data_IF_314379438014
#
_entry.id   IF_314379438014
#
_cell.length_a   1.000
_cell.length_b   1.000
_cell.length_c   1.000
_cell.angle_alpha   90.00
_cell.angle_beta   90.00
_cell.angle_gamma   90.00
#
_symmetry.space_group_name_H-M   'P 1'
#
loop_
_entity.id
_entity.type
_entity.pdbx_description
1 polymer ?
#
# COMPACT_ATOMS: atom_id res chain seq x y z
N UNK A 1 12.28 -29.69 -30.72
CA UNK A 1 10.59 -29.64 -30.77
C UNK A 1 10.18 -28.30 -31.48
N UNK A 2 9.81 -27.98 -32.38
CA UNK A 2 9.75 -26.40 -33.00
C UNK A 2 8.83 -25.58 -32.69
N UNK A 3 8.71 -24.97 -31.36
CA UNK A 3 7.30 -23.92 -31.12
C UNK A 3 6.31 -23.84 -32.26
N UNK A 4 5.24 -23.71 -32.74
CA UNK A 4 4.71 -23.29 -33.76
C UNK A 4 5.03 -21.58 -33.50
N UNK A 5 5.45 -20.62 -34.58
CA UNK A 5 5.77 -19.56 -34.50
C UNK A 5 4.58 -18.85 -33.67
N UNK A 6 3.41 -18.96 -34.05
CA UNK A 6 1.95 -18.60 -34.25
C UNK A 6 1.55 -18.61 -32.72
N UNK A 7 1.79 -19.37 -32.16
CA UNK A 7 2.10 -19.99 -30.60
C UNK A 7 2.33 -19.40 -29.64
N UNK A 8 3.68 -18.97 -30.44
CA UNK A 8 5.42 -18.11 -29.48
C UNK A 8 4.53 -16.60 -29.39
N UNK A 9 4.04 -16.34 -30.61
CA UNK A 9 3.40 -14.76 -30.75
C UNK A 9 2.49 -14.12 -29.99
N UNK A 10 1.45 -15.41 -30.13
CA UNK A 10 0.35 -15.31 -29.24
C UNK A 10 0.77 -15.54 -27.57
N UNK A 11 1.99 -16.40 -27.11
CA UNK A 11 1.61 -16.44 -25.93
C UNK A 11 2.99 -15.05 -25.10
N UNK A 12 3.78 -14.58 -26.25
CA UNK A 12 4.17 -12.98 -26.27
C UNK A 12 3.27 -11.62 -25.94
N UNK A 13 2.09 -12.10 -26.65
CA UNK A 13 1.09 -10.58 -26.46
C UNK A 13 0.37 -11.35 -24.82
N UNK A 14 -0.08 -12.44 -24.51
CA UNK A 14 -0.46 -12.66 -23.29
C UNK A 14 0.43 -11.83 -22.23
N UNK A 15 1.33 -12.29 -22.41
CA UNK A 15 2.71 -12.16 -21.17
C UNK A 15 2.79 -10.40 -21.68
N UNK A 16 2.76 -9.85 -22.10
CA UNK A 16 2.57 -8.55 -22.59
C UNK A 16 1.29 -7.69 -21.46
N UNK A 17 0.38 -8.49 -22.17
CA UNK A 17 -0.98 -7.83 -21.10
C UNK A 17 -0.81 -8.20 -19.95
N UNK A 18 -0.13 -9.13 -19.26
CA UNK A 18 -0.57 -9.64 -17.88
C UNK A 18 0.70 -8.69 -17.31
N UNK A 19 1.55 -8.67 -18.12
CA UNK A 19 3.08 -7.03 -17.39
C UNK A 19 2.25 -5.83 -17.16
N UNK A 20 1.21 -5.43 -18.04
CA UNK A 20 1.27 -4.29 -18.26
C UNK A 20 -0.62 -4.26 -17.09
N UNK A 21 -0.94 -5.02 -16.73
CA UNK A 21 -2.01 -5.07 -15.78
C UNK A 21 -1.05 -5.40 -14.42
N UNK A 22 -0.43 -6.10 -13.93
CA UNK A 22 0.44 -6.22 -12.56
C UNK A 22 1.53 -4.79 -12.75
N UNK A 23 1.97 -3.90 -13.81
CA UNK A 23 2.60 -2.56 -13.50
C UNK A 23 1.39 -1.80 -12.89
N UNK A 24 0.06 -1.75 -13.64
CA UNK A 24 -0.92 -1.20 -13.17
C UNK A 24 -1.05 -0.78 -11.91
N UNK A 25 -1.36 -2.56 -11.52
CA UNK A 25 -1.50 -2.63 -9.86
C UNK A 25 -0.73 -2.55 -9.33
N UNK A 26 0.67 -2.55 -9.34
CA UNK A 26 1.67 -1.92 -8.75
C UNK A 26 1.98 -0.78 -8.25
N UNK A 27 1.65 0.17 -9.44
CA UNK A 27 1.25 1.35 -8.95
C UNK A 27 0.34 1.95 -8.25
N UNK A 28 -0.67 1.51 -8.61
CA UNK A 28 -2.21 1.55 -7.58
C UNK A 28 -1.65 1.45 -6.29
N UNK A 29 -1.11 -0.07 -5.95
CA UNK A 29 -0.71 -0.28 -4.47
C UNK A 29 0.63 0.45 -4.03
N UNK A 30 1.43 1.05 -4.38
CA UNK A 30 2.25 1.83 -3.81
C UNK A 30 1.48 3.53 -3.65
N UNK A 31 0.76 3.96 -4.41
CA UNK A 31 -0.37 4.87 -4.24
C UNK A 31 -1.04 4.91 -3.04
N UNK A 32 -1.70 3.53 -2.45
CA UNK A 32 -2.27 3.15 -1.39
C UNK A 32 -1.05 3.52 -0.04
N UNK A 33 -0.07 2.29 -0.25
CA UNK A 33 0.97 2.54 0.95
C UNK A 33 1.20 3.66 1.24
N UNK A 34 1.29 5.04 0.03
CA UNK A 34 2.25 6.45 0.28
C UNK A 34 0.50 6.95 1.12
N UNK A 35 -0.49 6.67 0.90
CA UNK A 35 -1.75 7.43 1.55
C UNK A 35 -1.68 6.60 3.19
N UNK A 36 -1.78 5.31 3.13
CA UNK A 36 -1.50 4.66 3.98
C UNK A 36 -0.12 5.31 5.56
N UNK A 37 0.87 5.60 4.47
CA UNK A 37 1.81 6.01 5.74
C UNK A 37 1.77 7.75 6.39
N UNK A 38 1.31 8.10 5.27
CA UNK A 38 0.78 9.81 5.25
C UNK A 38 -0.25 9.74 6.74
N UNK A 39 -1.33 8.38 6.61
CA UNK A 39 -2.00 8.30 7.85
C UNK A 39 -1.49 8.24 9.29
N UNK A 40 -0.30 7.51 8.89
CA UNK A 40 0.16 6.75 9.98
C UNK A 40 1.12 7.98 10.63
N UNK A 41 2.35 9.02 10.04
CA UNK A 41 2.61 9.62 10.16
C UNK A 41 1.90 11.00 10.65
N UNK A 42 0.51 11.46 10.74
CA UNK A 42 -0.09 12.59 10.91
C UNK A 42 -0.73 12.11 12.11
N UNK A 43 -1.04 10.25 12.57
CA UNK A 43 -1.36 10.13 13.81
C UNK A 43 -0.54 10.12 14.59
N UNK A 44 1.09 9.76 14.04
CA UNK A 44 1.95 9.83 15.17
C UNK A 44 2.15 11.46 15.57
N UNK A 45 1.77 12.22 14.55
CA UNK A 45 2.40 13.71 15.19
C UNK A 45 1.36 13.90 15.93
N UNK A 46 0.21 13.80 15.50
CA UNK A 46 -1.07 14.20 16.44
C UNK A 46 -0.51 13.77 17.75
N UNK A 47 -0.59 12.15 17.77
CA UNK A 47 -0.25 12.12 19.31
C UNK A 47 0.67 12.55 20.14
N UNK A 48 1.69 12.64 19.60
CA UNK A 48 3.09 13.29 20.20
C UNK A 48 2.48 14.97 20.55
N UNK A 49 1.33 15.83 19.54
CA UNK A 49 1.52 16.91 20.06
C UNK A 49 0.53 17.04 21.06
N UNK A 50 -0.86 16.24 21.14
CA UNK A 50 -1.71 16.00 22.23
C UNK A 50 -0.93 15.29 23.58
N UNK A 51 0.08 14.79 23.95
CA UNK A 51 0.87 14.40 24.67
C UNK A 51 1.81 15.23 25.26
N UNK A 52 2.44 16.14 24.63
CA UNK A 52 3.11 18.19 25.01
C UNK A 52 2.03 18.37 25.61
N UNK A 53 0.74 18.85 24.98
CA UNK A 53 0.01 20.25 25.00
C UNK A 53 -0.95 19.52 26.11
N UNK A 54 -1.31 18.80 26.24
CA UNK A 54 -3.11 18.35 26.98
C UNK A 54 -2.32 17.52 28.00
N UNK A 55 -3.32 17.41 29.61
CA UNK A 55 -2.23 16.81 30.96
C UNK A 55 -3.85 15.69 30.63
N UNK A 56 -3.34 14.70 30.19
CA UNK A 56 -3.82 13.23 29.73
C UNK A 56 -3.76 13.05 31.42
N UNK A 57 -3.24 13.37 32.27
CA UNK A 57 -3.69 12.46 33.91
C UNK A 57 -5.07 12.83 34.44
N UNK A 58 -5.68 14.28 34.08
CA UNK A 58 -6.49 14.95 34.24
C UNK A 58 -7.53 14.69 33.45
N UNK A 59 -7.83 13.88 32.80
CA UNK A 59 -8.49 13.90 31.44
C UNK A 59 -9.21 14.99 30.62
N UNK A 60 -8.46 16.07 30.15
CA UNK A 60 -8.50 17.25 29.67
C UNK A 60 -9.57 16.88 28.22
N UNK A 61 -10.71 18.25 28.38
CA UNK A 61 -11.33 17.63 27.17
C UNK A 61 -10.24 18.50 25.83
N UNK A 62 -10.52 17.54 25.12
CA UNK A 62 -10.39 18.25 23.60
C UNK A 62 -11.31 18.22 22.34
N UNK A 63 -11.15 18.91 21.15
CA UNK A 63 -12.19 19.30 20.78
C UNK A 63 -11.96 18.50 19.11
N UNK A 64 -12.33 17.73 18.73
CA UNK A 64 -12.67 16.48 17.46
C UNK A 64 -13.24 17.50 16.05
N UNK A 65 -12.11 17.44 15.36
CA UNK A 65 -13.03 18.29 14.12
C UNK A 65 -13.55 16.96 13.58
N UNK A 66 -14.96 16.88 13.14
CA UNK A 66 -15.48 16.57 12.07
C UNK A 66 -16.10 16.58 11.04
N UNK A 67 -15.69 16.83 9.74
CA UNK A 67 -16.06 17.50 8.63
C UNK A 67 -16.24 19.34 8.99
N UNK A 68 -17.21 19.61 9.08
CA UNK A 68 -17.32 21.31 9.76
C UNK A 68 -17.92 20.93 11.29
N UNK A 69 -17.74 20.58 11.72
CA UNK A 69 -18.29 20.09 13.34
C UNK A 69 -16.79 20.16 14.09
N UNK A 70 -17.56 20.36 15.52
CA UNK A 70 -16.14 20.50 16.18
C UNK A 70 -16.61 19.90 17.43
N UNK A 71 -16.57 18.38 17.98
CA UNK A 71 -17.11 17.52 18.95
C UNK A 71 -16.42 17.59 20.15
N UNK A 72 -16.56 17.75 21.62
CA UNK A 72 -16.03 17.64 22.65
C UNK A 72 -15.62 16.17 23.08
N UNK A 73 -14.15 15.93 23.07
CA UNK A 73 -14.06 14.52 23.18
C UNK A 73 -13.27 14.68 24.37
N UNK A 74 -13.01 13.78 25.52
CA UNK A 74 -11.99 13.60 26.09
C UNK A 74 -10.73 12.85 25.93
N UNK A 75 -9.34 13.71 25.86
CA UNK A 75 -8.24 13.56 25.30
C UNK A 75 -7.80 11.91 25.78
N UNK A 76 -8.21 10.89 26.50
CA UNK A 76 -8.07 9.32 26.70
C UNK A 76 -8.84 8.88 25.59
N UNK A 77 -10.14 9.08 25.83
CA UNK A 77 -10.82 8.24 24.54
C UNK A 77 -10.23 8.99 22.92
N UNK A 78 -9.74 9.71 22.95
CA UNK A 78 -9.24 10.16 21.77
C UNK A 78 -7.97 9.38 21.17
N UNK A 79 -6.97 9.23 22.14
CA UNK A 79 -5.81 8.94 22.18
C UNK A 79 -6.37 7.36 22.14
N UNK A 80 -7.34 6.52 22.63
CA UNK A 80 -7.37 5.59 22.55
C UNK A 80 -7.89 4.89 21.03
N UNK A 81 -8.78 5.49 20.60
CA UNK A 81 -9.25 5.48 19.04
C UNK A 81 -8.05 5.73 17.92
N UNK A 82 -7.09 7.13 18.00
CA UNK A 82 -6.38 6.82 17.09
C UNK A 82 -5.04 5.71 17.44
N UNK A 83 -4.78 4.72 18.54
CA UNK A 83 -4.35 3.46 19.00
C UNK A 83 -4.92 2.65 17.71
N UNK A 84 -6.07 2.72 17.72
CA UNK A 84 -6.94 1.63 17.24
C UNK A 84 -6.71 1.69 15.38
N UNK A 85 -6.94 3.07 15.38
CA UNK A 85 -6.23 3.52 14.26
C UNK A 85 -5.14 3.11 13.57
N UNK A 86 -4.11 3.43 14.52
CA UNK A 86 -2.66 3.19 14.13
C UNK A 86 -2.98 1.96 13.79
N UNK A 87 -3.47 0.81 14.67
CA UNK A 87 -3.07 -0.45 14.43
C UNK A 87 -4.00 -1.26 13.10
N UNK A 88 -5.11 -0.33 12.85
CA UNK A 88 -5.46 -0.90 11.55
C UNK A 88 -4.83 -0.36 10.51
N UNK A 89 -4.12 0.62 10.74
CA UNK A 89 -2.74 0.89 9.37
C UNK A 89 -2.11 0.53 9.09
N UNK A 90 -1.24 -0.19 9.92
CA UNK A 90 -0.45 -1.01 10.84
C UNK A 90 -0.43 -2.41 9.77
N UNK A 91 -1.37 -2.99 9.96
CA UNK A 91 -2.13 -4.13 9.30
C UNK A 91 -2.46 -4.26 7.74
N UNK A 92 -3.20 -2.91 7.54
CA UNK A 92 -2.92 -2.36 6.21
C UNK A 92 -1.72 -2.70 5.47
N UNK A 93 -1.23 -1.95 5.77
CA UNK A 93 0.40 -1.64 5.30
C UNK A 93 1.64 -3.41 5.15
N UNK A 94 1.35 -3.83 6.25
CA UNK A 94 1.76 -5.04 5.48
C UNK A 94 1.24 -6.06 4.83
N UNK A 95 -0.39 -5.71 4.90
CA UNK A 95 -0.91 -6.78 3.45
C UNK A 95 -0.71 -5.90 2.09
N UNK A 96 -0.98 -4.62 2.20
CA UNK A 96 -0.33 -3.96 0.87
C UNK A 96 1.13 -4.22 0.47
N UNK A 97 1.95 -4.47 1.38
CA UNK A 97 3.35 -4.55 1.32
C UNK A 97 3.43 -6.11 1.13
N UNK A 98 2.88 -7.20 1.26
CA UNK A 98 2.90 -8.17 0.83
C UNK A 98 2.11 -8.26 -0.65
N UNK A 99 1.27 -7.93 -0.84
CA UNK A 99 0.99 -7.48 -2.21
C UNK A 99 1.78 -7.03 -3.36
N UNK A 100 2.63 -5.68 -2.53
CA UNK A 100 3.42 -5.48 -3.66
C UNK A 100 4.97 -6.17 -4.30
N UNK A 101 5.45 -6.80 -2.99
CA UNK A 101 6.07 -7.84 -3.16
C UNK A 101 5.89 -8.78 -4.05
N UNK A 102 4.94 -9.20 -4.25
CA UNK A 102 4.03 -10.26 -4.99
C UNK A 102 4.12 -9.99 -6.08
N UNK A 103 3.38 -8.67 -6.25
CA UNK A 103 3.43 -7.59 -7.86
C UNK A 103 4.79 -8.00 -8.97
N UNK A 104 5.44 -7.06 -7.65
CA UNK A 104 7.16 -7.39 -8.09
C UNK A 104 8.11 -8.27 -8.51
N UNK A 105 8.05 -9.52 -7.80
CA UNK A 105 8.54 -10.76 -7.99
C UNK A 105 7.72 -10.89 -9.62
N UNK A 106 6.69 -10.96 -9.72
CA UNK A 106 5.70 -11.62 -10.72
C UNK A 106 6.20 -10.67 -11.68
N UNK A 107 6.51 -9.85 -12.17
CA UNK A 107 6.66 -8.62 -13.20
C UNK A 107 8.27 -9.02 -13.47
N UNK A 108 9.06 -9.25 -12.67
CA UNK A 108 10.31 -9.76 -12.47
C UNK A 108 10.40 -10.97 -13.22
N UNK A 109 9.84 -11.75 -12.71
CA UNK A 109 9.39 -13.63 -13.60
C UNK A 109 8.86 -13.37 -14.72
N UNK A 110 8.42 -12.49 -15.23
CA UNK A 110 7.54 -12.49 -16.33
C UNK A 110 8.48 -11.88 -17.52
N UNK A 111 9.20 -10.57 -16.74
CA UNK A 111 10.45 -10.48 -17.96
C UNK A 111 11.70 -11.20 -18.14
N UNK A 112 12.01 -12.10 -16.90
CA UNK A 112 12.84 -13.52 -17.32
C UNK A 112 12.34 -14.25 -18.56
N UNK A 113 11.22 -14.27 -18.30
CA UNK A 113 10.71 -15.81 -19.14
C UNK A 113 10.41 -15.32 -20.35
N UNK A 114 9.94 -13.84 -20.50
CA UNK A 114 9.83 -12.85 -21.90
C UNK A 114 11.23 -13.42 -22.58
N UNK A 115 12.79 -12.65 -21.94
CA UNK A 115 14.09 -12.54 -22.29
C UNK A 115 14.22 -13.78 -22.55
N UNK A 116 13.82 -14.86 -21.95
CA UNK A 116 14.59 -16.60 -22.20
C UNK A 116 13.92 -16.75 -23.53
N UNK A 117 12.62 -16.55 -24.05
CA UNK A 117 11.90 -16.69 -25.27
C UNK A 117 12.44 -16.03 -25.96
N UNK A 118 13.00 -15.34 -26.24
CA UNK A 118 12.96 -13.90 -27.42
C UNK A 118 14.84 -13.87 -27.68
N UNK A 119 15.43 -14.81 -26.50
CA UNK A 119 17.06 -14.61 -26.42
C UNK A 119 17.10 -16.74 -27.03
N UNK A 120 16.71 -17.42 -26.83
CA UNK A 120 16.07 -18.53 -27.57
C UNK A 120 15.87 -18.43 -29.02
N UNK A 121 15.55 -17.47 -29.83
CA UNK A 121 14.86 -17.25 -30.98
C UNK A 121 15.69 -17.10 -31.72
N UNK A 122 16.75 -16.54 -31.13
CA UNK A 122 18.36 -15.78 -31.95
C UNK A 122 19.39 -16.82 -31.69
N UNK A 123 19.49 -17.68 -31.28
CA UNK A 123 20.25 -19.05 -31.68
C UNK A 123 19.75 -20.43 -32.71
#
# INVERSE_FOLDING_TARGET
MSMNPEALQKLLIEMDNQLNVSRAELSMCNLQLDRVNTNLNLIQSTNKSLNKVCNTKNNEAVWQGIGKAFVKNDVNSYLKEMAQDEKEFNESKENLSKKKNYLETTLDKTLENMTQIVGNVKK
#
